data_IF_304972679211
#
_entry.id   IF_304972679211
#
_cell.length_a   1.000
_cell.length_b   1.000
_cell.length_c   1.000
_cell.angle_alpha   90.00
_cell.angle_beta   90.00
_cell.angle_gamma   90.00
#
_symmetry.space_group_name_H-M   'P 1'
#
loop_
_entity.id
_entity.type
_entity.pdbx_description
1 polymer ?
#
# COMPACT_ATOMS: atom_id res chain seq x y z
N UNK A 1 -11.32 -20.22 -11.02
CA UNK A 1 -10.66 -19.15 -10.04
C UNK A 1 -11.13 -17.67 -11.57
N UNK A 2 -11.30 -16.83 -10.63
CA UNK A 2 -12.09 -15.86 -11.01
C UNK A 2 -10.64 -14.73 -11.65
N UNK A 3 -10.74 -13.61 -12.50
CA UNK A 3 -9.58 -13.35 -12.92
C UNK A 3 -8.81 -12.24 -12.14
N UNK A 4 -9.64 -11.71 -11.37
CA UNK A 4 -9.66 -10.90 -10.49
C UNK A 4 -8.92 -11.44 -8.87
N UNK A 5 -9.05 -12.42 -8.43
CA UNK A 5 -8.23 -13.11 -7.63
C UNK A 5 -7.19 -13.55 -8.45
N UNK A 6 -6.69 -13.48 -9.38
CA UNK A 6 -5.93 -14.13 -9.84
C UNK A 6 -4.38 -12.62 -10.05
N UNK A 7 -4.73 -11.62 -10.40
CA UNK A 7 -4.80 -10.49 -10.23
C UNK A 7 -4.12 -9.81 -9.13
N UNK A 8 -4.87 -10.07 -7.75
CA UNK A 8 -4.59 -9.63 -6.79
C UNK A 8 -3.34 -10.45 -6.45
N UNK A 9 -3.61 -11.44 -6.25
CA UNK A 9 -2.45 -12.77 -5.98
C UNK A 9 -1.12 -12.56 -6.71
N UNK A 10 -1.13 -11.54 -7.72
CA UNK A 10 0.09 -11.56 -8.62
C UNK A 10 0.48 -10.02 -7.53
N UNK A 11 -0.50 -8.99 -7.82
CA UNK A 11 0.07 -7.91 -7.07
C UNK A 11 0.77 -8.02 -6.00
N UNK A 12 0.16 -9.05 -5.03
CA UNK A 12 0.76 -9.24 -3.84
C UNK A 12 1.45 -9.86 -3.69
N UNK A 13 1.65 -10.94 -4.53
CA UNK A 13 3.24 -11.15 -4.69
C UNK A 13 4.35 -10.81 -5.32
N UNK A 14 4.20 -9.49 -6.13
CA UNK A 14 4.91 -8.78 -6.98
C UNK A 14 5.22 -7.22 -5.63
N UNK A 15 4.20 -7.28 -4.79
CA UNK A 15 4.44 -6.49 -3.82
C UNK A 15 5.51 -7.08 -3.05
N UNK A 16 6.56 -5.96 -1.92
CA UNK A 16 7.13 -6.67 -0.87
C UNK A 16 6.32 -6.50 0.40
N UNK A 17 5.03 -6.46 0.03
CA UNK A 17 4.17 -6.96 1.68
C UNK A 17 4.10 -8.16 2.15
N UNK A 18 4.29 -8.52 3.21
CA UNK A 18 4.32 -9.28 4.16
C UNK A 18 3.13 -9.65 4.97
N UNK A 19 1.83 -9.00 4.82
CA UNK A 19 0.59 -8.68 5.38
C UNK A 19 -0.35 -7.88 5.57
N UNK A 20 -1.55 -7.79 5.70
CA UNK A 20 -2.45 -6.83 5.93
C UNK A 20 -2.81 -6.27 7.42
N UNK A 21 -3.10 -5.00 7.35
CA UNK A 21 -3.29 -4.07 6.53
C UNK A 21 -2.01 -3.11 6.29
N UNK A 22 -2.17 -3.34 4.22
CA UNK A 22 -0.86 -2.63 3.62
C UNK A 22 -1.00 -1.67 2.67
N UNK A 23 -0.68 -0.67 2.34
CA UNK A 23 -0.74 0.27 1.22
C UNK A 23 0.58 0.64 0.37
N UNK A 24 0.23 -0.04 -0.48
CA UNK A 24 1.26 0.70 -1.80
C UNK A 24 0.96 1.69 -2.77
N UNK A 25 2.31 2.89 -2.72
CA UNK A 25 1.69 3.96 -3.60
C UNK A 25 2.56 4.38 -4.32
N UNK A 26 2.39 4.13 -5.85
CA UNK A 26 3.19 4.58 -7.29
C UNK A 26 3.79 3.31 -7.41
N UNK A 27 3.74 2.56 -6.85
CA UNK A 27 4.11 0.97 -7.10
C UNK A 27 5.78 1.03 -6.61
N UNK A 28 5.58 2.10 -5.71
CA UNK A 28 7.12 2.34 -5.20
C UNK A 28 7.30 2.18 -3.70
N UNK A 29 6.73 2.92 -3.02
CA UNK A 29 6.84 3.61 -1.60
C UNK A 29 5.53 1.94 -0.80
N UNK A 30 5.95 1.62 0.45
CA UNK A 30 4.95 0.94 1.45
C UNK A 30 4.76 1.76 2.41
N UNK A 31 3.62 2.20 2.63
CA UNK A 31 3.22 3.15 3.55
C UNK A 31 2.80 2.47 5.06
N UNK A 32 4.20 2.80 6.12
CA UNK A 32 4.66 1.62 6.97
C UNK A 32 3.39 2.80 8.69
N UNK A 33 2.22 2.30 9.25
CA UNK A 33 1.88 3.03 10.06
C UNK A 33 1.98 3.32 11.37
N UNK A 34 3.27 2.20 11.66
CA UNK A 34 3.44 1.93 12.87
C UNK A 34 3.71 3.24 13.76
N UNK A 35 4.79 4.64 12.64
CA UNK A 35 4.54 5.85 13.10
C UNK A 35 3.87 6.67 13.17
N UNK A 36 2.99 6.74 12.53
CA UNK A 36 1.68 7.73 12.22
C UNK A 36 0.91 7.77 13.08
N UNK A 37 0.52 9.33 13.30
CA UNK A 37 -0.07 9.20 15.24
C UNK A 37 -1.83 9.48 15.07
N UNK A 38 -2.28 10.04 13.86
CA UNK A 38 -3.90 9.80 13.16
C UNK A 38 -3.66 9.17 11.84
N UNK A 39 -5.16 9.04 11.68
CA UNK A 39 -5.97 9.08 10.64
C UNK A 39 -5.27 10.07 8.87
N UNK A 40 -5.09 11.86 9.95
CA UNK A 40 -5.33 12.49 8.60
C UNK A 40 -3.48 12.49 8.36
N UNK A 41 -2.73 12.21 9.20
CA UNK A 41 -1.30 12.09 8.90
C UNK A 41 -0.81 10.81 8.15
N UNK A 42 -2.09 10.50 8.47
CA UNK A 42 -1.50 8.91 7.33
C UNK A 42 -1.74 9.38 6.04
N UNK A 43 -3.27 9.95 5.81
CA UNK A 43 -3.63 10.88 4.48
C UNK A 43 -3.01 11.49 3.77
N UNK A 44 -2.09 12.51 4.57
CA UNK A 44 -1.09 12.93 4.49
C UNK A 44 0.17 12.73 3.95
N UNK A 45 0.68 11.67 4.48
CA UNK A 45 1.72 11.15 4.08
C UNK A 45 1.35 10.58 2.84
N UNK A 46 0.23 9.47 2.53
CA UNK A 46 0.03 9.37 1.69
C UNK A 46 -0.36 9.98 0.18
N UNK A 47 -0.66 11.43 0.49
CA UNK A 47 -0.77 12.01 -0.36
C UNK A 47 0.49 13.09 -1.09
N UNK A 48 1.25 13.29 -0.03
CA UNK A 48 2.60 13.49 -0.60
C UNK A 48 3.33 12.14 -1.50
N UNK A 49 3.37 10.98 -0.87
CA UNK A 49 4.33 9.99 -1.77
C UNK A 49 3.71 10.09 -3.05
N UNK A 50 2.45 10.01 -3.12
CA UNK A 50 1.55 10.20 -4.64
C UNK A 50 2.76 11.21 -5.69
N UNK A 51 2.87 12.40 -5.13
CA UNK A 51 3.48 13.97 -6.06
C UNK A 51 5.06 13.33 -5.85
N UNK A 52 5.62 12.27 -5.79
CA UNK A 52 6.89 11.25 -5.70
C UNK A 52 7.19 10.67 -6.91
#
# INVERSE_FOLDING_TARGET
>A
VSSMQKRFDKQFKESTLTGVPGVVVNNKYIVIPNEVRSYAEYSELVNYLLTL
#
